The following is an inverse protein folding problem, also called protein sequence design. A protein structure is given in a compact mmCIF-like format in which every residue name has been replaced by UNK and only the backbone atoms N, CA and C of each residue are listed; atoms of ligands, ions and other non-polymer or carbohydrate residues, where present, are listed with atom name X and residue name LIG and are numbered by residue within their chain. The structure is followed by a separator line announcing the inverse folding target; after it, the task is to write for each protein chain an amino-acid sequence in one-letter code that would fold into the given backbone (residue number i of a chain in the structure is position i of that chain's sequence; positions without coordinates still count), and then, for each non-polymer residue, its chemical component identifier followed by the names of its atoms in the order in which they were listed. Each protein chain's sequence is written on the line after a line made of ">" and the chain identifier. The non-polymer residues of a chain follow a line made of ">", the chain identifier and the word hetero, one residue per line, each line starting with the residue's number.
data_IF_770275344374
#
_entry.id   IF_770275344374
#
_cell.length_a   1.000
_cell.length_b   1.000
_cell.length_c   1.000
_cell.angle_alpha   90.00
_cell.angle_beta   90.00
_cell.angle_gamma   90.00
#
_symmetry.space_group_name_H-M   'P 1'
#
loop_
_entity.id
_entity.type
_entity.pdbx_description
1 polymer ?
#
# COMPACT_ATOMS: atom_id res chain seq x y z
N UNK A 1 -16.99 -6.97 -12.39
CA UNK A 1 -16.07 -6.63 -13.30
C UNK A 1 -14.95 -5.68 -12.57
N UNK A 2 -13.88 -5.89 -13.47
CA UNK A 2 -12.35 -5.62 -12.55
C UNK A 2 -11.18 -4.66 -13.58
N UNK A 3 -10.75 -3.72 -13.12
CA UNK A 3 -9.68 -2.78 -14.10
C UNK A 3 -8.48 -3.95 -14.27
N UNK A 4 -7.69 -3.80 -15.30
CA UNK A 4 -6.79 -4.28 -16.02
C UNK A 4 -5.61 -3.03 -15.75
N UNK A 5 -4.74 -3.32 -14.56
CA UNK A 5 -3.61 -2.79 -14.59
C UNK A 5 -2.91 -3.00 -16.08
N UNK A 6 -2.18 -2.03 -16.93
CA UNK A 6 -1.87 -2.68 -18.27
C UNK A 6 -0.56 -3.07 -18.44
N UNK A 7 0.23 -2.19 -17.63
CA UNK A 7 1.73 -2.97 -17.52
C UNK A 7 1.66 -3.98 -16.72
N UNK A 8 1.36 -4.98 -16.05
CA UNK A 8 1.05 -5.80 -15.82
C UNK A 8 0.37 -6.92 -15.53
N UNK A 9 -0.79 -6.70 -16.29
CA UNK A 9 -1.99 -7.17 -16.88
C UNK A 9 -2.68 -7.69 -15.59
N UNK A 10 -2.32 -7.72 -14.06
CA UNK A 10 -3.42 -7.85 -13.44
C UNK A 10 -4.53 -7.00 -13.30
N UNK A 11 -5.36 -8.22 -13.26
CA UNK A 11 -7.12 -7.55 -12.62
C UNK A 11 -7.00 -7.12 -11.84
N UNK A 12 -7.40 -6.34 -11.11
CA UNK A 12 -8.02 -5.66 -9.98
C UNK A 12 -9.54 -5.46 -9.86
N UNK A 13 -10.57 -6.17 -9.18
CA UNK A 13 -11.69 -6.13 -8.18
C UNK A 13 -11.98 -4.08 -8.67
N UNK A 14 -13.38 -3.85 -8.80
CA UNK A 14 -13.85 -2.55 -8.61
C UNK A 14 -14.03 -2.55 -7.34
N UNK A 15 -14.07 -3.01 -6.46
CA UNK A 15 -14.51 -3.33 -5.16
C UNK A 15 -14.06 -4.36 -4.63
N UNK A 16 -13.79 -3.31 -3.37
CA UNK A 16 -13.13 -4.69 -2.47
C UNK A 16 -13.59 -4.22 -0.56
N UNK A 17 -14.56 -4.75 -0.31
CA UNK A 17 -14.63 -4.95 1.17
C UNK A 17 -14.96 -3.32 1.55
N UNK A 18 -16.24 -3.28 0.97
CA UNK A 18 -17.19 -1.63 0.72
C UNK A 18 -16.08 -0.91 0.22
N UNK A 19 -14.95 -0.49 -0.07
CA UNK A 19 -13.80 0.11 -0.91
C UNK A 19 -14.34 0.17 -1.96
N UNK A 20 -14.05 1.31 -2.96
CA UNK A 20 -13.91 1.57 -4.40
C UNK A 20 -12.49 1.60 -4.86
N UNK A 21 -12.21 1.27 -5.88
CA UNK A 21 -10.84 1.46 -6.39
C UNK A 21 -11.28 2.32 -6.99
N UNK A 22 -9.70 3.65 -6.87
CA UNK A 22 -8.90 4.72 -6.84
C UNK A 22 -8.45 4.39 -8.24
N UNK A 23 -7.17 3.69 -7.68
CA UNK A 23 -6.54 3.95 -8.99
C UNK A 23 -5.40 2.37 -8.96
N UNK A 24 -5.03 2.05 -9.98
CA UNK A 24 -4.07 0.94 -9.99
C UNK A 24 -3.05 1.50 -10.54
N UNK A 25 -1.61 0.88 -10.41
CA UNK A 25 -0.04 0.79 -10.86
C UNK A 25 0.55 -0.16 -10.38
N UNK A 26 1.82 0.14 -11.08
CA UNK A 26 2.86 -0.90 -10.92
C UNK A 26 4.32 -0.14 -10.09
N UNK A 27 4.75 -1.10 -9.02
CA UNK A 27 5.96 -1.19 -9.03
C UNK A 27 7.36 -1.82 -9.51
N UNK A 28 8.39 -0.89 -9.61
CA UNK A 28 9.61 -1.18 -10.74
C UNK A 28 10.61 -1.06 -9.99
N UNK A 29 11.77 -1.89 -10.05
CA UNK A 29 12.99 -1.86 -9.51
C UNK A 29 13.88 -2.06 -10.59
N UNK A 30 15.33 -1.11 -10.56
CA UNK A 30 15.97 -0.93 -11.44
C UNK A 30 15.35 -1.29 -12.64
N UNK A 31 14.76 0.17 -13.06
CA UNK A 31 13.97 0.64 -14.29
C UNK A 31 13.11 -0.27 -15.42
N UNK A 32 13.08 -1.24 -14.68
CA UNK A 32 12.08 -2.52 -15.89
C UNK A 32 11.55 -3.97 -15.29
N UNK A 33 12.33 -3.89 -13.44
CA UNK A 33 12.16 -5.24 -12.83
C UNK A 33 10.20 -4.85 -12.90
N UNK A 34 9.25 -5.61 -12.43
CA UNK A 34 8.20 -5.47 -12.25
C UNK A 34 7.95 -6.64 -10.99
N UNK A 35 7.97 -5.37 -9.69
CA UNK A 35 8.14 -6.26 -8.81
C UNK A 35 6.93 -6.37 -7.73
N UNK A 36 5.46 -5.49 -8.15
CA UNK A 36 3.96 -6.21 -7.71
C UNK A 36 3.35 -4.60 -8.68
N UNK A 37 2.49 -5.43 -8.89
CA UNK A 37 0.76 -4.39 -9.29
C UNK A 37 0.44 -4.08 -7.80
N UNK A 38 -0.22 -2.91 -7.71
CA UNK A 38 -0.56 -2.23 -6.94
C UNK A 38 -1.97 -1.43 -6.99
N UNK A 39 -2.92 -1.38 -5.85
CA UNK A 39 -4.30 -1.05 -6.09
C UNK A 39 -4.09 0.13 -4.84
N UNK A 40 -5.10 1.52 -5.16
CA UNK A 40 -5.04 2.18 -3.91
C UNK A 40 -6.99 1.84 -4.22
N UNK A 41 -7.61 1.31 -3.25
CA UNK A 41 -9.26 1.37 -2.54
C UNK A 41 -9.21 2.56 -1.88
N UNK A 42 -10.44 3.32 -1.54
CA UNK A 42 -11.07 3.94 -0.60
C UNK A 42 -12.23 4.18 -0.18
N UNK A 43 -13.16 4.06 0.76
CA UNK A 43 -14.07 3.96 1.40
C UNK A 43 -15.11 4.95 0.57
N UNK A 44 -16.15 4.04 0.37
CA UNK A 44 -17.40 5.37 -0.54
C UNK A 44 -18.00 6.32 0.30
N UNK A 45 -17.66 5.97 1.51
CA UNK A 45 -17.99 7.60 2.21
C UNK A 45 -17.50 8.54 2.48
N UNK A 46 -15.78 8.03 1.45
CA UNK A 46 -15.09 8.89 2.32
C UNK A 46 -14.81 10.41 1.71
N UNK A 47 -15.03 11.29 2.55
CA UNK A 47 -14.61 12.64 2.11
C UNK A 47 -13.59 13.39 1.00
N UNK A 48 -12.87 12.57 0.83
CA UNK A 48 -11.76 13.16 -0.51
C UNK A 48 -12.38 12.58 -1.60
N UNK A 49 -13.08 12.14 -1.96
CA UNK A 49 -14.12 11.79 -3.37
C UNK A 49 -14.21 13.20 -4.23
N UNK A 50 -13.89 13.45 -5.23
CA UNK A 50 -14.18 14.78 -5.92
C UNK A 50 -13.65 15.89 -5.23
N UNK A 51 -12.03 15.85 -4.70
CA UNK A 51 -11.49 17.01 -3.76
C UNK A 51 -10.53 17.29 -4.22
N UNK A 52 -9.77 16.26 -5.44
CA UNK A 52 -8.10 17.07 -5.36
C UNK A 52 -7.87 17.13 -4.17
N UNK A 53 -7.21 16.08 -3.57
CA UNK A 53 -6.49 16.17 -2.21
C UNK A 53 -5.05 16.19 -2.91
N UNK A 54 -4.38 17.14 -2.03
CA UNK A 54 -3.12 16.82 -2.11
C UNK A 54 -2.46 15.69 -1.20
N UNK A 55 -0.74 15.50 -1.15
CA UNK A 55 -0.70 14.25 -1.01
C UNK A 55 -0.90 13.92 0.41
N UNK A 56 -0.84 15.44 0.88
CA UNK A 56 -0.50 15.48 2.33
C UNK A 56 -2.14 15.62 2.85
N UNK A 57 -3.10 16.18 2.46
CA UNK A 57 -4.24 15.64 3.07
C UNK A 57 -4.58 14.44 2.76
N UNK A 58 -4.03 13.39 1.43
CA UNK A 58 -4.77 12.38 1.42
C UNK A 58 -4.24 11.36 2.43
N UNK A 59 -2.79 11.82 3.14
CA UNK A 59 -2.31 10.82 4.15
C UNK A 59 -3.03 11.15 5.48
N UNK A 60 -3.50 12.44 5.88
CA UNK A 60 -4.37 12.87 7.13
C UNK A 60 -5.81 12.36 6.94
N UNK A 61 -6.60 12.19 6.00
CA UNK A 61 -7.56 11.51 5.79
C UNK A 61 -8.05 10.00 5.82
N UNK A 62 -7.43 9.34 4.71
CA UNK A 62 -7.32 8.49 3.83
C UNK A 62 -7.01 7.10 5.00
N UNK A 63 -6.53 7.17 5.75
CA UNK A 63 -6.19 6.02 7.30
C UNK A 63 -7.07 5.57 7.67
N UNK A 64 -8.10 5.78 7.58
CA UNK A 64 -9.93 5.34 8.35
C UNK A 64 -10.58 4.55 7.28
N UNK A 65 -10.14 4.39 5.98
CA UNK A 65 -10.89 3.91 4.94
C UNK A 65 -10.06 3.27 3.85
N UNK A 66 -9.14 3.61 3.56
CA UNK A 66 -8.25 3.33 2.17
C UNK A 66 -7.63 1.34 3.03
N UNK A 67 -7.25 1.18 1.39
CA UNK A 67 -6.59 -0.14 1.24
C UNK A 67 -5.69 -0.40 0.37
N UNK A 68 -4.60 -0.33 0.12
CA UNK A 68 -3.37 -1.00 -0.70
C UNK A 68 -3.70 -2.05 -0.76
N UNK A 69 -3.56 -2.52 -2.15
CA UNK A 69 -3.51 -4.54 -2.72
C UNK A 69 -2.52 -4.83 -3.70
N UNK A 70 -1.79 -5.16 -3.16
CA UNK A 70 -0.20 -5.40 -3.63
C UNK A 70 -0.56 -6.84 -4.39
N UNK A 71 -0.68 -7.48 -5.61
CA UNK A 71 -0.12 -8.54 -6.30
C UNK A 71 0.91 -8.59 -7.10
N UNK A 72 1.93 -9.49 -6.42
CA UNK A 72 2.83 -10.20 -6.78
C UNK A 72 3.34 -10.35 -8.60
N UNK A 73 4.28 -10.08 -9.35
CA UNK A 73 4.25 -10.12 -10.56
C UNK A 73 5.31 -10.87 -10.87
N UNK A 74 6.64 -11.26 -10.07
CA UNK A 74 8.01 -11.11 -10.18
C UNK A 74 8.05 -12.67 -9.49
N UNK A 75 8.44 -14.18 -9.60
CA UNK A 75 8.81 -15.06 -8.93
C UNK A 75 10.12 -14.45 -8.42
N UNK A 76 11.30 -13.38 -8.69
CA UNK A 76 11.70 -13.51 -8.07
C UNK A 76 11.80 -12.40 -6.59
N UNK A 77 10.55 -12.06 -6.50
CA UNK A 77 10.43 -11.47 -5.50
C UNK A 77 10.58 -12.48 -4.23
N UNK A 78 10.96 -12.15 -3.32
CA UNK A 78 10.77 -12.93 -2.14
C UNK A 78 10.05 -12.16 -0.77
N UNK A 79 9.55 -12.94 0.61
CA UNK A 79 9.31 -11.90 1.46
C UNK A 79 10.32 -11.22 1.80
N UNK A 80 11.56 -12.03 1.94
CA UNK A 80 12.73 -11.24 2.40
C UNK A 80 13.24 -9.52 1.46
N UNK A 81 12.82 -9.59 0.67
CA UNK A 81 13.27 -8.95 -0.64
C UNK A 81 11.98 -7.74 -0.53
N UNK A 82 10.84 -7.84 -0.43
CA UNK A 82 9.68 -7.30 -0.26
C UNK A 82 9.59 -6.52 1.13
N UNK A 83 9.98 -7.39 2.19
CA UNK A 83 9.89 -6.49 3.53
C UNK A 83 11.08 -5.66 3.34
N UNK A 84 12.59 -5.55 3.77
CA UNK A 84 13.59 -4.64 3.26
C UNK A 84 13.02 -3.72 2.50
N UNK A 85 12.46 -3.63 1.04
CA UNK A 85 11.98 -3.18 0.10
C UNK A 85 10.98 -1.99 0.75
N UNK A 86 10.21 -2.50 1.36
CA UNK A 86 8.90 -2.02 2.31
C UNK A 86 10.16 -0.77 3.57
N UNK A 87 10.76 -1.64 4.45
CA UNK A 87 11.26 -1.15 5.45
C UNK A 87 11.85 0.28 4.72
N UNK A 88 12.78 -0.04 3.45
CA UNK A 88 13.78 1.22 3.22
C UNK A 88 12.40 2.67 2.74
N UNK A 89 11.58 1.97 2.56
CA UNK A 89 10.37 2.94 2.23
C UNK A 89 9.74 3.85 2.87
N UNK A 90 9.57 2.61 4.42
CA UNK A 90 8.43 3.27 5.26
C UNK A 90 9.26 3.91 6.08
N UNK A 91 10.56 2.95 6.55
CA UNK A 91 11.16 4.01 8.18
C UNK A 91 11.72 5.46 7.57
N UNK A 92 11.99 6.26 6.77
CA UNK A 92 12.26 7.23 6.74
C UNK A 92 11.26 8.35 6.68
N UNK A 93 9.92 7.81 6.23
CA UNK A 93 8.64 8.38 6.79
C UNK A 93 8.25 8.47 8.20
N UNK A 94 8.33 7.39 8.92
CA UNK A 94 8.23 7.31 10.32
C UNK A 94 9.03 8.30 11.08
N UNK A 95 10.20 8.40 10.25
CA UNK A 95 11.17 9.34 11.35
C UNK A 95 10.42 10.67 11.15
N UNK A 96 10.56 10.91 9.85
CA UNK A 96 9.62 12.48 9.05
C UNK A 96 8.27 12.79 9.96
N UNK A 97 7.63 11.79 10.37
CA UNK A 97 6.08 12.08 10.97
C UNK A 97 6.33 12.32 12.34
N UNK A 98 7.81 11.94 12.85
CA UNK A 98 8.25 12.31 14.62
C UNK A 98 7.82 10.65 15.30
N UNK A 99 7.70 9.47 14.74
CA UNK A 99 7.61 8.81 15.33
C UNK A 99 8.38 8.28 16.63
N UNK A 100 7.88 8.12 17.77
CA UNK A 100 8.96 7.88 18.88
C UNK A 100 9.72 6.45 18.67
N UNK A 101 9.38 5.38 18.68
CA UNK A 101 9.70 4.01 18.66
C UNK A 101 9.70 3.56 17.15
N UNK A 102 10.64 4.22 15.95
CA UNK A 102 10.71 4.00 14.52
C UNK A 102 11.02 2.21 14.75
N UNK A 103 12.04 1.82 15.06
CA UNK A 103 12.72 0.55 15.45
C UNK A 103 11.84 -0.49 15.34
N UNK A 104 11.01 -0.30 16.89
CA UNK A 104 9.98 -1.03 17.24
C UNK A 104 8.80 -1.28 16.43
N UNK A 105 7.99 -0.68 15.70
CA UNK A 105 7.22 -0.03 14.49
C UNK A 105 7.81 -1.18 13.53
N UNK A 106 8.97 -1.13 13.51
CA UNK A 106 9.41 -1.10 11.72
C UNK A 106 9.65 -2.67 12.31
N UNK A 107 9.87 -3.16 13.72
CA UNK A 107 10.43 -4.88 13.82
C UNK A 107 9.04 -5.43 14.09
N UNK A 108 7.97 -5.06 14.38
CA UNK A 108 6.42 -5.25 14.44
C UNK A 108 5.93 -5.77 12.94
N UNK A 109 6.35 -4.57 11.89
CA UNK A 109 6.11 -4.49 10.49
C UNK A 109 6.64 -6.00 10.26
N UNK A 110 7.72 -5.82 10.23
CA UNK A 110 8.18 -7.07 9.97
C UNK A 110 8.45 -8.56 10.00
N UNK A 111 7.88 -8.83 11.11
CA UNK A 111 7.46 -9.79 11.84
C UNK A 111 6.20 -10.17 10.89
N UNK A 112 5.73 -9.74 11.01
CA UNK A 112 4.17 -9.84 10.08
C UNK A 112 4.60 -10.76 8.85
N UNK A 113 5.54 -10.46 8.04
CA UNK A 113 6.36 -11.00 6.96
C UNK A 113 7.18 -12.17 6.84
N UNK A 114 7.75 -12.30 8.21
CA UNK A 114 8.48 -13.51 9.15
C UNK A 114 7.38 -15.02 9.12
N UNK A 115 6.06 -14.59 9.62
CA UNK A 115 4.98 -15.10 10.24
C UNK A 115 4.20 -15.93 8.52
N UNK A 116 4.20 -14.51 7.54
CA UNK A 116 3.64 -15.14 6.53
C UNK A 116 4.22 -16.63 5.96
N UNK A 117 2.63 -16.71 4.48
CA UNK A 117 3.21 -17.47 3.95
C UNK A 117 4.36 -17.65 2.77
N UNK A 118 5.12 -18.77 2.15
CA UNK A 118 6.20 -18.33 1.02
C UNK A 118 5.34 -17.39 -0.02
N UNK A 119 5.75 -16.44 0.01
CA UNK A 119 5.17 -15.60 -1.11
C UNK A 119 5.54 -16.22 -2.85
N UNK A 120 4.93 -15.97 -3.18
CA UNK A 120 4.91 -16.53 -4.98
C UNK A 120 3.70 -15.78 -5.60
N UNK A 121 4.54 -16.07 -7.25
CA UNK A 121 3.51 -15.08 -8.31
C UNK A 121 1.89 -15.35 -7.85
N UNK A 122 1.59 -13.74 -8.04
CA UNK A 122 0.42 -13.54 -7.94
C UNK A 122 -0.35 -13.63 -6.20
N UNK A 123 0.46 -14.28 -5.91
CA UNK A 123 0.27 -13.64 -4.27
C UNK A 123 -0.44 -12.18 -3.90
N UNK A 124 -1.39 -12.24 -3.25
CA UNK A 124 -1.88 -11.29 -2.52
C UNK A 124 -1.70 -10.73 -1.90
N UNK A 125 -1.22 -9.08 -1.30
CA UNK A 125 -1.28 -8.36 0.27
C UNK A 125 -1.87 -7.39 0.23
N UNK A 126 -2.59 -7.48 1.16
CA UNK A 126 -4.15 -6.28 1.49
C UNK A 126 -3.17 -5.56 2.85
N UNK A 127 -2.94 -4.14 2.90
CA UNK A 127 -3.12 -3.19 3.47
C UNK A 127 -4.27 -2.41 3.93
N UNK A 128 -4.82 -2.63 5.06
CA UNK A 128 -6.06 -1.92 5.16
C UNK A 128 -5.45 -1.00 6.51
N UNK A 129 -5.41 0.39 5.94
CA UNK A 129 -5.15 1.51 7.12
C UNK A 129 -6.74 1.69 7.61
N UNK A 130 -6.21 1.44 8.74
CA UNK A 130 -6.81 1.78 10.40
C UNK A 130 -6.75 2.95 10.83
N UNK A 131 -7.62 3.04 11.90
CA UNK A 131 -7.21 4.33 13.06
C UNK A 131 -5.95 3.96 14.03
N UNK A 132 -5.73 3.06 13.94
CA UNK A 132 -5.01 2.60 15.25
C UNK A 132 -3.84 1.72 14.32
N UNK A 133 -3.64 1.56 13.33
CA UNK A 133 -2.40 0.85 12.36
C UNK A 133 -2.69 0.45 11.38
N UNK A 134 -2.37 -0.62 10.70
CA UNK A 134 -2.21 -1.33 9.32
C UNK A 134 -2.61 -2.97 9.90
N UNK A 135 -3.54 -3.08 9.05
CA UNK A 135 -3.94 -4.32 8.86
C UNK A 135 -3.24 -5.05 7.85
N UNK A 136 -2.64 -6.27 7.86
CA UNK A 136 -2.02 -7.17 6.93
C UNK A 136 -2.68 -8.46 6.58
N UNK A 137 -2.97 -8.62 5.54
CA UNK A 137 -3.77 -9.47 5.20
C UNK A 137 -3.15 -10.19 3.82
N UNK A 138 -2.26 -11.81 3.79
CA UNK A 138 -2.06 -12.45 2.85
C UNK A 138 -3.24 -13.44 2.46
N UNK A 139 -3.28 -13.53 0.98
CA UNK A 139 -4.48 -14.29 0.28
C UNK A 139 -5.44 -14.14 1.12
N UNK A 140 -6.10 -15.60 1.83
CA UNK A 140 -7.29 -15.40 2.64
C UNK A 140 -7.01 -16.09 4.36
N UNK A 141 -5.59 -15.44 4.61
CA UNK A 141 -5.39 -15.59 6.25
C UNK A 141 -6.28 -14.65 6.93
N UNK A 142 -6.37 -15.05 8.23
CA UNK A 142 -6.82 -13.70 8.77
C UNK A 142 -5.96 -12.70 9.07
N UNK A 143 -6.41 -11.66 8.97
CA UNK A 143 -5.46 -10.39 8.79
C UNK A 143 -5.02 -10.41 10.45
N UNK A 144 -3.57 -9.74 10.85
CA UNK A 144 -2.59 -9.19 11.40
C UNK A 144 -2.86 -8.02 11.54
N UNK A 145 -2.71 -7.16 12.82
CA UNK A 145 -2.74 -5.84 13.01
C UNK A 145 -1.46 -5.42 13.17
N UNK A 146 -0.70 -4.59 12.97
CA UNK A 146 0.05 -3.57 13.34
C UNK A 146 -0.05 -2.37 14.01
N UNK A 147 -0.08 -2.22 15.61
CA UNK A 147 -0.95 -0.92 15.77
C UNK A 147 0.58 0.56 16.24
N UNK A 148 0.24 1.18 14.96
CA UNK A 148 1.20 2.53 14.86
C UNK A 148 -0.01 3.15 13.64
N UNK A 149 -0.73 4.47 14.37
CA UNK A 149 -1.45 5.17 13.57
C UNK A 149 -0.67 5.92 12.45
N UNK A 150 0.90 5.95 12.93
CA UNK A 150 1.74 6.65 11.87
C UNK A 150 1.79 5.56 11.21
N UNK A 151 2.60 4.25 11.01
CA UNK A 151 2.95 3.47 9.68
C UNK A 151 1.92 3.39 9.24
N UNK A 152 0.30 3.77 9.19
CA UNK A 152 -1.20 3.64 8.07
C UNK A 152 -0.48 4.88 7.01
N UNK A 153 -0.21 5.93 8.35
CA UNK A 153 0.64 7.39 7.11
C UNK A 153 1.74 7.24 6.32
N UNK A 154 2.98 6.50 6.97
CA UNK A 154 3.98 6.44 6.21
C UNK A 154 3.69 5.67 5.26
N UNK A 155 3.28 4.60 5.27
CA UNK A 155 2.81 3.85 4.04
C UNK A 155 2.46 4.07 3.35
N UNK A 156 1.05 4.81 3.35
CA UNK A 156 0.43 5.57 2.50
C UNK A 156 1.38 6.47 1.47
N UNK A 157 2.17 7.43 2.62
CA UNK A 157 3.00 8.75 1.89
C UNK A 157 4.00 7.45 0.63
N UNK A 158 4.60 6.37 0.59
CA UNK A 158 4.99 5.52 -0.01
C UNK A 158 4.73 5.47 -1.31
N UNK A 159 3.42 5.80 -1.50
CA UNK A 159 2.76 5.91 -3.12
C UNK A 159 2.00 7.39 -3.38
N UNK A 160 1.90 7.80 -2.15
CA UNK A 160 1.51 9.61 -3.10
C UNK A 160 2.29 11.23 -2.46
N UNK A 161 3.46 10.72 -2.07
CA UNK A 161 4.20 11.59 -1.94
C UNK A 161 5.13 11.86 -3.06
N UNK A 162 6.15 13.19 -2.52
CA UNK A 162 6.82 13.08 -3.94
C UNK A 162 8.23 12.56 -4.17
N UNK A 163 8.35 11.55 -3.04
CA UNK A 163 9.19 10.35 -3.43
C UNK A 163 8.38 9.29 -3.52
N UNK A 164 7.74 9.20 -3.82
CA UNK A 164 6.56 7.87 -4.49
C UNK A 164 7.14 6.91 -5.01
N UNK A 165 7.46 5.78 -4.57
CA UNK A 165 7.70 4.71 -5.45
C UNK A 165 6.81 4.23 -6.52
N UNK A 166 6.50 4.79 -7.24
CA UNK A 166 5.76 4.79 -8.59
C UNK A 166 4.96 6.34 -8.74
N UNK A 167 5.85 7.23 -9.03
CA UNK A 167 4.80 8.80 -9.89
C UNK A 167 3.66 8.34 -10.27
N UNK A 168 3.59 7.66 -11.18
CA UNK A 168 2.88 6.68 -12.28
C UNK A 168 1.62 6.80 -11.41
N UNK A 169 1.60 6.33 -10.53
CA UNK A 169 0.62 5.49 -9.36
C UNK A 169 0.18 6.66 -8.90
N UNK A 170 0.96 7.01 -8.60
CA UNK A 170 0.40 8.97 -7.27
C UNK A 170 -0.01 9.71 -8.41
N UNK A 171 0.10 10.53 -9.23
CA UNK A 171 -0.74 10.80 -10.65
C UNK A 171 -1.84 10.39 -11.26
N UNK A 172 -2.01 9.18 -10.51
CA UNK A 172 -3.69 8.69 -11.29
C UNK A 172 -4.14 8.70 -9.88
N UNK A 173 -3.66 8.23 -8.75
CA UNK A 173 -4.51 8.56 -7.51
C UNK A 173 -4.52 10.21 -7.59
N UNK A 174 -3.94 10.99 -7.58
CA UNK A 174 -4.42 12.32 -7.29
C UNK A 174 -5.55 12.92 -8.49
N UNK A 175 -5.52 12.25 -9.78
CA UNK A 175 -6.18 12.63 -10.88
C UNK A 175 -7.92 11.66 -10.60
N UNK A 176 -7.71 10.78 -9.83
CA UNK A 176 -8.81 10.17 -9.68
C UNK A 176 -9.85 10.40 -8.63
N UNK A 177 -9.18 10.82 -7.55
CA UNK A 177 -9.70 11.69 -6.57
C UNK A 177 -10.32 13.47 -6.27
N UNK A 178 -9.75 13.90 -7.82
CA UNK A 178 -10.19 15.03 -8.44
C UNK A 178 -11.48 15.13 -8.73
#
# INVERSE_FOLDING_TARGET
>A
AGVVEQESGVTFPEEVEKRQLVATGVRKKYGAVKVYAVALYLAKDSKLWGKAPDAERLQKEAHRGAALRLVITSGLVTQAKLAAALKESVQPRLEALGCKDVDGVMEMFMEVFDEAPPLKKFAVITFTLVKDGVQVAFDKRPPVIVHSPELARALLATYVDAKAVSPAFRDAILRALA
#
